data_IF_136489075066
#
_entry.id   IF_136489075066
#
_cell.length_a   1.000
_cell.length_b   1.000
_cell.length_c   1.000
_cell.angle_alpha   90.00
_cell.angle_beta   90.00
_cell.angle_gamma   90.00
#
_symmetry.space_group_name_H-M   'P 1'
#
loop_
_entity.id
_entity.type
_entity.pdbx_description
1 polymer ?
#
# COMPACT_ATOMS: atom_id res chain seq x y z
N UNK A 1 -30.88 23.42 5.52
CA UNK A 1 -30.53 22.21 5.14
C UNK A 1 -31.54 22.26 3.50
N UNK A 2 -32.42 22.39 3.39
CA UNK A 2 -32.82 22.87 2.11
C UNK A 2 -32.35 23.58 1.09
N UNK A 3 -31.60 24.22 1.30
CA UNK A 3 -30.85 25.28 0.02
C UNK A 3 -29.97 24.87 -0.44
N UNK A 4 -29.35 23.64 0.16
CA UNK A 4 -28.22 22.72 -0.57
C UNK A 4 -29.02 21.88 -1.60
N UNK A 5 -29.99 21.52 -1.64
CA UNK A 5 -30.82 20.27 -2.77
C UNK A 5 -31.30 21.49 -3.87
N UNK A 6 -30.35 22.13 -4.69
CA UNK A 6 -30.57 23.13 -5.71
C UNK A 6 -29.20 22.89 -6.51
N UNK A 7 -29.47 22.58 -7.76
CA UNK A 7 -28.22 21.88 -8.67
C UNK A 7 -27.48 23.49 -8.55
N UNK A 8 -27.96 24.36 -8.76
CA UNK A 8 -27.52 25.54 -8.82
C UNK A 8 -26.54 25.92 -7.57
N UNK A 9 -27.11 25.83 -6.36
CA UNK A 9 -26.14 25.77 -5.32
C UNK A 9 -25.34 24.44 -5.26
N UNK A 10 -25.51 23.69 -5.24
CA UNK A 10 -24.57 22.17 -4.99
C UNK A 10 -23.57 21.85 -6.01
N UNK A 11 -23.59 22.54 -7.25
CA UNK A 11 -22.65 22.38 -8.85
C UNK A 11 -21.89 23.46 -8.42
N UNK A 12 -21.58 24.73 -8.03
CA UNK A 12 -21.00 25.47 -7.60
C UNK A 12 -20.14 25.28 -6.27
N UNK A 13 -20.85 24.54 -5.22
CA UNK A 13 -19.88 24.00 -3.98
C UNK A 13 -19.07 23.48 -4.16
N UNK A 14 -19.93 22.00 -5.16
CA UNK A 14 -18.70 20.54 -5.49
C UNK A 14 -17.60 21.24 -6.41
N UNK A 15 -17.84 22.03 -7.15
CA UNK A 15 -16.91 22.44 -8.32
C UNK A 15 -16.31 23.24 -7.38
N UNK A 16 -16.11 23.95 -6.91
CA UNK A 16 -15.28 24.71 -5.85
C UNK A 16 -14.27 23.43 -5.29
N UNK A 17 -14.66 22.79 -4.17
CA UNK A 17 -14.28 21.40 -3.33
C UNK A 17 -12.99 20.68 -4.41
N UNK A 18 -13.64 20.20 -5.70
CA UNK A 18 -13.03 19.54 -6.41
C UNK A 18 -11.98 20.39 -7.69
N UNK A 19 -12.41 21.32 -7.99
CA UNK A 19 -11.39 22.03 -8.28
C UNK A 19 -10.62 22.27 -7.65
N UNK A 20 -10.02 22.69 -6.18
CA UNK A 20 -9.63 22.74 -5.54
C UNK A 20 -8.84 21.76 -5.05
N UNK A 21 -8.89 20.22 -5.50
CA UNK A 21 -8.36 19.10 -5.23
C UNK A 21 -7.30 18.82 -6.47
N UNK A 22 -7.93 19.08 -7.48
CA UNK A 22 -7.22 18.86 -8.86
C UNK A 22 -6.45 19.94 -8.91
N UNK A 23 -5.98 20.88 -8.23
CA UNK A 23 -5.35 22.57 -8.30
C UNK A 23 -4.12 21.67 -7.51
N UNK A 24 -4.13 21.42 -6.68
CA UNK A 24 -3.38 20.32 -5.55
C UNK A 24 -2.24 19.23 -6.07
N UNK A 25 -3.13 18.35 -6.71
CA UNK A 25 -2.95 17.46 -7.26
C UNK A 25 -2.14 17.30 -8.42
N UNK A 26 -2.48 18.33 -9.93
CA UNK A 26 -1.38 19.06 -11.13
C UNK A 26 -0.28 19.70 -10.14
N UNK A 27 -0.59 20.64 -9.42
CA UNK A 27 0.34 21.31 -8.98
C UNK A 27 1.86 20.43 -7.92
N UNK A 28 1.51 19.26 -7.63
CA UNK A 28 2.20 18.46 -6.63
C UNK A 28 2.93 17.83 -8.26
N UNK A 29 2.12 17.52 -8.74
CA UNK A 29 2.88 16.27 -10.31
C UNK A 29 3.66 17.45 -11.33
N UNK A 30 2.91 18.26 -11.65
CA UNK A 30 3.92 19.19 -12.38
C UNK A 30 4.91 19.82 -11.58
N UNK A 31 5.05 19.60 -10.19
CA UNK A 31 6.15 20.42 -9.72
C UNK A 31 7.34 18.95 -9.35
N UNK A 32 6.80 17.36 -9.07
CA UNK A 32 7.81 16.89 -9.24
C UNK A 32 7.82 16.50 -10.33
N UNK A 33 7.54 16.80 -11.48
CA UNK A 33 8.00 15.89 -13.25
C UNK A 33 8.68 16.89 -13.59
N UNK A 34 8.77 18.43 -13.42
CA UNK A 34 9.10 19.29 -13.93
C UNK A 34 10.55 20.06 -13.25
N UNK A 35 10.57 19.68 -11.74
CA UNK A 35 11.41 20.43 -10.50
C UNK A 35 11.11 21.98 -10.56
N UNK A 36 10.01 22.31 -11.17
CA UNK A 36 9.83 24.02 -11.05
C UNK A 36 8.66 24.54 -10.38
N UNK A 37 8.40 25.16 -9.80
CA UNK A 37 7.24 25.29 -8.54
C UNK A 37 5.98 25.99 -9.59
N UNK A 38 4.76 24.79 -9.36
CA UNK A 38 3.40 25.31 -9.50
C UNK A 38 2.71 25.14 -8.56
N UNK A 39 2.07 26.37 -7.48
CA UNK A 39 1.53 26.61 -6.72
C UNK A 39 -0.04 26.43 -6.59
N UNK A 40 -0.54 25.38 -6.19
CA UNK A 40 -2.09 25.74 -5.81
C UNK A 40 -2.54 27.06 -5.37
N UNK A 41 -3.86 27.73 -5.97
CA UNK A 41 -3.89 28.99 -4.92
C UNK A 41 -5.68 28.73 -4.42
N UNK A 42 -5.56 28.41 -2.98
CA UNK A 42 -7.37 28.30 -2.38
C UNK A 42 -8.08 29.03 -2.82
N UNK A 43 -8.11 30.41 -2.69
CA UNK A 43 -9.01 31.43 -3.36
C UNK A 43 -9.44 31.24 -4.68
N UNK A 44 -8.25 31.68 -5.67
CA UNK A 44 -8.69 31.07 -7.25
C UNK A 44 -9.23 29.59 -7.62
N UNK A 45 -8.44 28.90 -6.89
CA UNK A 45 -9.59 27.23 -7.09
C UNK A 45 -11.18 27.46 -6.89
N UNK A 46 -10.76 27.69 -5.49
CA UNK A 46 -12.20 27.81 -5.42
C UNK A 46 -13.32 28.43 -6.20
N UNK A 47 -12.92 29.69 -6.56
CA UNK A 47 -14.01 30.91 -7.54
C UNK A 47 -13.99 30.27 -8.97
N UNK A 48 -12.41 29.49 -9.40
CA UNK A 48 -12.66 29.16 -10.80
C UNK A 48 -13.73 27.80 -10.75
N UNK A 49 -13.23 27.51 -9.55
CA UNK A 49 -14.08 25.86 -9.64
C UNK A 49 -15.96 25.96 -9.40
N UNK A 50 -16.28 26.88 -8.62
CA UNK A 50 -17.73 27.07 -8.61
C UNK A 50 -18.48 28.07 -10.16
N UNK A 51 -17.82 28.36 -10.90
CA UNK A 51 -17.88 29.47 -12.13
C UNK A 51 -17.98 27.45 -12.73
N UNK A 52 -16.53 26.65 -13.15
CA UNK A 52 -16.84 25.23 -13.84
C UNK A 52 -18.12 24.59 -12.98
N UNK A 53 -18.58 24.45 -12.08
CA UNK A 53 -19.35 23.54 -11.14
C UNK A 53 -20.90 24.27 -11.47
N UNK A 54 -21.25 25.65 -11.88
CA UNK A 54 -22.41 25.66 -11.98
C UNK A 54 -22.45 25.95 -13.74
N UNK A 55 -21.61 25.96 -14.18
CA UNK A 55 -21.36 25.69 -16.09
C UNK A 55 -22.09 23.80 -16.04
N UNK A 56 -21.00 23.42 -15.58
CA UNK A 56 -21.80 22.07 -15.61
C UNK A 56 -23.02 21.05 -15.22
N UNK A 57 -23.54 22.41 -14.70
CA UNK A 57 -25.05 21.76 -14.19
C UNK A 57 -26.31 22.29 -15.84
N UNK A 58 -25.34 23.22 -16.44
CA UNK A 58 -26.18 23.65 -17.58
C UNK A 58 -25.80 22.38 -18.71
N UNK A 59 -24.32 22.24 -18.63
CA UNK A 59 -23.96 21.13 -19.83
C UNK A 59 -22.82 20.62 -19.57
N UNK A 60 -22.59 19.62 -19.92
CA UNK A 60 -21.11 19.24 -20.41
C UNK A 60 -20.10 20.03 -21.19
N UNK A 61 -21.43 20.79 -22.45
CA UNK A 61 -20.07 22.13 -23.46
C UNK A 61 -19.59 23.34 -22.72
N UNK A 62 -21.04 23.57 -22.00
CA UNK A 62 -20.66 24.33 -20.89
C UNK A 62 -19.08 24.77 -20.24
N UNK A 63 -19.22 23.66 -18.91
CA UNK A 63 -18.13 23.01 -18.16
C UNK A 63 -17.23 23.23 -18.99
N UNK A 64 -16.97 22.25 -20.28
CA UNK A 64 -15.79 22.51 -21.33
C UNK A 64 -15.13 23.69 -21.53
N UNK A 65 -16.20 24.44 -21.84
CA UNK A 65 -16.15 26.28 -22.47
C UNK A 65 -15.57 26.76 -21.09
N UNK A 66 -15.87 26.12 -20.01
CA UNK A 66 -15.86 27.58 -18.66
C UNK A 66 -13.91 27.09 -18.62
N UNK A 67 -14.04 25.80 -18.38
CA UNK A 67 -12.44 25.39 -18.37
C UNK A 67 -11.30 25.81 -19.06
N UNK A 68 -11.79 25.92 -20.39
CA UNK A 68 -11.09 26.06 -21.39
C UNK A 68 -10.91 28.17 -21.04
N UNK A 69 -11.27 28.71 -20.55
CA UNK A 69 -11.53 30.02 -20.14
C UNK A 69 -10.45 29.74 -18.54
N UNK A 70 -10.78 28.82 -18.08
CA UNK A 70 -10.04 29.06 -16.81
C UNK A 70 -8.48 29.07 -17.14
N UNK A 71 -8.03 28.16 -18.21
CA UNK A 71 -6.98 27.49 -18.57
C UNK A 71 -6.50 28.51 -18.88
N UNK A 72 -6.83 29.43 -20.34
CA UNK A 72 -6.05 30.64 -20.66
C UNK A 72 -6.09 31.20 -19.48
N UNK A 73 -7.13 31.84 -18.47
CA UNK A 73 -7.09 33.20 -17.52
C UNK A 73 -5.48 32.58 -16.97
N UNK A 74 -5.53 31.53 -16.59
CA UNK A 74 -4.15 30.48 -15.95
C UNK A 74 -3.14 30.91 -16.67
N UNK A 75 -2.53 30.82 -17.66
CA UNK A 75 -1.77 31.58 -18.50
C UNK A 75 -1.77 32.87 -18.18
N UNK A 76 -2.48 33.78 -17.92
CA UNK A 76 -1.87 35.23 -17.78
C UNK A 76 -2.08 35.48 -15.85
N UNK A 77 -1.63 34.07 -15.51
CA UNK A 77 -1.27 34.19 -13.89
C UNK A 77 -2.38 34.36 -12.73
N UNK A 78 -3.55 34.22 -13.34
CA UNK A 78 -5.41 34.19 -12.55
C UNK A 78 -5.55 33.29 -12.28
N UNK A 79 -4.90 32.09 -12.60
CA UNK A 79 -5.91 30.61 -12.38
C UNK A 79 -5.75 30.45 -11.03
N UNK A 80 -6.43 28.67 -10.72
CA UNK A 80 -6.48 27.81 -10.03
C UNK A 80 -5.13 27.33 -9.51
N UNK A 81 -4.14 27.46 -10.46
CA UNK A 81 -2.45 26.76 -9.93
C UNK A 81 -1.70 28.70 -10.52
N UNK A 82 -0.76 28.53 -9.86
CA UNK A 82 0.21 29.73 -10.30
C UNK A 82 1.33 29.29 -10.98
N UNK A 83 2.14 29.07 -11.73
CA UNK A 83 3.42 29.00 -12.31
C UNK A 83 4.70 30.03 -11.84
N UNK A 84 5.79 29.69 -11.29
CA UNK A 84 7.20 30.42 -11.17
C UNK A 84 7.43 30.93 -12.29
N UNK A 85 8.37 31.79 -12.48
CA UNK A 85 9.06 32.48 -13.55
C UNK A 85 10.00 31.69 -14.30
N UNK A 86 10.33 30.67 -13.66
CA UNK A 86 11.53 29.82 -14.19
C UNK A 86 10.79 28.34 -14.96
N UNK A 87 9.38 28.53 -14.92
CA UNK A 87 8.85 27.17 -16.14
C UNK A 87 8.61 27.53 -17.23
N UNK A 88 9.24 26.56 -17.97
CA UNK A 88 8.85 26.49 -19.73
C UNK A 88 7.17 26.83 -20.13
N UNK A 89 7.21 27.56 -21.26
CA UNK A 89 6.03 27.94 -21.65
C UNK A 89 4.85 26.49 -21.76
N UNK A 90 5.88 25.74 -22.38
CA UNK A 90 4.98 24.61 -22.86
C UNK A 90 4.85 23.62 -21.50
N UNK A 91 5.34 23.81 -20.16
CA UNK A 91 4.81 22.84 -19.14
C UNK A 91 3.97 23.71 -18.50
N UNK A 92 3.90 25.30 -18.69
CA UNK A 92 2.53 26.31 -18.43
C UNK A 92 1.02 25.55 -18.74
N UNK A 93 1.49 25.47 -20.51
CA UNK A 93 0.14 24.98 -21.16
C UNK A 93 -0.08 23.52 -20.59
N UNK A 94 0.36 22.71 -20.71
CA UNK A 94 0.36 21.42 -19.75
C UNK A 94 -0.21 21.54 -18.79
N UNK A 95 0.50 22.05 -17.65
CA UNK A 95 0.12 21.99 -16.42
C UNK A 95 -1.50 23.18 -16.22
N UNK A 96 -1.31 24.03 -16.51
CA UNK A 96 -2.81 25.07 -17.08
C UNK A 96 -4.25 23.66 -18.00
N UNK A 97 -3.61 23.26 -18.72
CA UNK A 97 -4.60 22.50 -19.19
C UNK A 97 -4.80 21.27 -19.09
N UNK A 98 -4.07 20.85 -17.58
CA UNK A 98 -4.68 19.57 -17.25
C UNK A 98 -5.21 19.77 -16.36
N UNK A 99 -4.67 20.77 -15.50
CA UNK A 99 -5.75 21.35 -14.46
C UNK A 99 -7.47 21.50 -14.68
N UNK A 100 -7.23 22.15 -16.05
CA UNK A 100 -8.99 22.65 -16.74
C UNK A 100 -9.33 21.32 -17.08
N UNK A 101 -9.16 20.57 -18.00
CA UNK A 101 -9.26 19.49 -18.17
C UNK A 101 -9.87 18.33 -16.95
N UNK A 102 -9.43 18.02 -15.92
CA UNK A 102 -9.47 17.10 -15.14
C UNK A 102 -10.37 17.91 -14.00
N UNK A 103 -10.75 19.31 -13.80
CA UNK A 103 -11.57 20.05 -13.50
C UNK A 103 -12.98 19.85 -13.84
N UNK A 104 -12.82 19.95 -15.66
CA UNK A 104 -14.28 19.91 -16.34
C UNK A 104 -15.00 18.37 -16.10
N UNK A 105 -14.06 17.46 -16.84
CA UNK A 105 -14.39 15.84 -16.56
C UNK A 105 -15.05 15.97 -15.23
N UNK A 106 -13.69 15.45 -14.08
CA UNK A 106 -14.43 15.11 -12.85
C UNK A 106 -15.98 15.92 -12.71
N UNK A 107 -16.23 17.16 -12.85
CA UNK A 107 -17.45 18.17 -12.53
C UNK A 107 -17.85 17.71 -13.31
N UNK A 108 -18.18 16.77 -14.65
CA UNK A 108 -19.32 16.78 -15.38
C UNK A 108 -19.49 15.05 -14.89
N UNK A 109 -18.69 14.10 -14.57
CA UNK A 109 -18.90 13.05 -13.86
C UNK A 109 -19.56 13.58 -12.54
N UNK A 110 -19.34 14.15 -11.84
CA UNK A 110 -19.63 14.74 -10.81
C UNK A 110 -21.43 14.66 -10.65
N UNK A 111 -21.75 15.61 -11.68
CA UNK A 111 -23.23 16.23 -11.47
C UNK A 111 -24.34 15.30 -12.38
N UNK A 112 -23.61 14.23 -12.96
CA UNK A 112 -24.46 13.39 -14.25
C UNK A 112 -25.81 12.99 -13.98
N UNK A 113 -26.59 13.33 -14.68
CA UNK A 113 -27.69 13.48 -14.20
C UNK A 113 -28.25 13.99 -13.58
N UNK A 114 -28.19 15.04 -13.05
CA UNK A 114 -28.64 16.17 -11.96
C UNK A 114 -28.93 16.94 -13.07
N UNK A 115 -30.68 16.89 -12.46
CA UNK A 115 -31.65 18.14 -13.09
C UNK A 115 -30.79 19.32 -13.36
N UNK A 116 -31.72 20.53 -14.30
CA UNK A 116 -31.17 21.99 -13.75
C UNK A 116 -32.36 22.78 -12.88
N UNK A 117 -32.45 22.36 -11.74
CA UNK A 117 -33.58 22.99 -10.81
C UNK A 117 -32.98 22.08 -9.23
N UNK A 118 -34.37 22.20 -8.47
CA UNK A 118 -34.33 21.25 -7.39
C UNK A 118 -33.53 19.68 -7.05
N UNK A 119 -32.79 19.69 -6.25
CA UNK A 119 -32.70 18.50 -5.86
C UNK A 119 -33.41 17.22 -5.42
N UNK A 120 -33.52 16.24 -6.13
CA UNK A 120 -33.95 15.56 -5.01
C UNK A 120 -33.05 14.84 -3.63
N UNK A 121 -33.25 14.63 -3.03
CA UNK A 121 -32.21 13.83 -1.66
C UNK A 121 -31.25 12.83 -1.94
N UNK A 122 -31.84 12.33 -2.98
CA UNK A 122 -30.74 10.85 -4.01
C UNK A 122 -30.41 11.59 -4.81
N UNK A 123 -30.55 12.75 -5.69
CA UNK A 123 -29.40 13.06 -6.63
C UNK A 123 -28.72 14.27 -5.85
N UNK A 124 -28.60 14.33 -4.99
CA UNK A 124 -28.68 15.30 -4.14
C UNK A 124 -26.80 14.27 -3.16
N UNK A 125 -27.25 12.85 -2.91
CA UNK A 125 -26.30 12.26 -2.39
C UNK A 125 -25.67 11.61 -3.51
N UNK A 126 -26.01 11.12 -4.60
CA UNK A 126 -25.56 10.76 -5.17
C UNK A 126 -23.93 11.30 -6.44
N UNK A 127 -24.92 13.11 -6.26
CA UNK A 127 -23.51 13.53 -6.50
C UNK A 127 -22.51 13.59 -5.33
N UNK A 128 -22.86 13.77 -4.04
CA UNK A 128 -21.76 14.03 -2.87
C UNK A 128 -20.69 12.95 -2.95
N UNK A 129 -22.12 11.33 -3.35
CA UNK A 129 -21.07 9.40 -3.19
C UNK A 129 -19.75 10.31 -4.59
N UNK A 130 -19.88 10.80 -6.03
CA UNK A 130 -19.36 10.61 -6.73
C UNK A 130 -17.93 11.72 -6.02
N UNK A 131 -18.37 12.80 -5.67
CA UNK A 131 -17.36 13.88 -5.55
C UNK A 131 -16.59 12.82 -4.51
N UNK A 132 -16.69 12.09 -3.55
CA UNK A 132 -16.30 11.71 -2.58
C UNK A 132 -15.26 10.41 -3.16
N UNK A 133 -16.37 9.53 -4.03
CA UNK A 133 -15.51 8.47 -4.64
C UNK A 133 -14.03 9.02 -5.59
N UNK A 134 -14.67 10.11 -6.21
CA UNK A 134 -13.52 10.46 -7.09
C UNK A 134 -12.29 11.07 -6.19
N UNK A 135 -12.87 12.35 -5.73
CA UNK A 135 -11.82 12.63 -4.00
C UNK A 135 -10.94 11.21 -3.34
N UNK A 136 -11.47 10.14 -2.75
CA UNK A 136 -10.74 9.32 -2.53
C UNK A 136 -9.90 8.37 -3.60
N UNK A 137 -10.55 8.31 -4.67
CA UNK A 137 -9.48 7.74 -5.30
C UNK A 137 -8.19 8.53 -5.70
N UNK A 138 -8.13 9.83 -5.61
CA UNK A 138 -6.91 11.12 -5.86
C UNK A 138 -6.09 10.45 -4.60
N UNK A 139 -6.94 10.97 -3.40
CA UNK A 139 -6.27 10.45 -2.50
C UNK A 139 -5.68 9.88 -1.57
N UNK A 140 -6.67 8.44 -2.00
CA UNK A 140 -6.03 6.96 -1.51
C UNK A 140 -4.75 6.89 -2.64
N UNK A 141 -4.80 6.88 -3.82
CA UNK A 141 -3.76 6.94 -5.10
C UNK A 141 -2.19 8.23 -4.35
N UNK A 142 -2.57 9.16 -4.02
CA UNK A 142 -1.34 10.13 -3.72
C UNK A 142 -0.91 9.57 -2.52
N UNK A 143 -1.42 9.56 -1.08
CA UNK A 143 -0.65 8.77 -0.38
C UNK A 143 0.13 7.66 -0.10
N UNK A 144 -0.82 6.56 -0.94
CA UNK A 144 0.11 5.35 -1.48
C UNK A 144 1.15 5.69 -2.46
N UNK A 145 0.94 6.30 -3.50
CA UNK A 145 1.96 6.81 -4.47
C UNK A 145 3.08 7.45 -4.29
N UNK A 146 3.35 8.97 -3.79
CA UNK A 146 3.56 9.95 -2.91
C UNK A 146 5.14 9.34 -2.69
N UNK A 147 4.78 8.49 -1.78
CA UNK A 147 6.16 8.21 -1.01
C UNK A 147 6.82 6.92 -1.70
N UNK A 148 6.63 6.04 -2.69
CA UNK A 148 7.03 5.19 -3.55
C UNK A 148 8.08 5.99 -4.37
N UNK A 149 7.32 6.74 -5.23
CA UNK A 149 8.12 7.84 -5.85
C UNK A 149 9.30 8.66 -5.71
N UNK A 150 8.97 9.43 -4.22
CA UNK A 150 10.19 10.03 -3.63
C UNK A 150 11.18 8.89 -3.49
N UNK A 151 11.06 7.76 -2.64
CA UNK A 151 11.99 6.78 -2.24
C UNK A 151 12.75 6.02 -4.05
N UNK A 152 12.00 6.14 -4.92
CA UNK A 152 12.57 6.15 -5.97
C UNK A 152 13.16 6.72 -6.39
N UNK A 153 13.00 8.12 -6.34
CA UNK A 153 13.53 9.35 -7.01
C UNK A 153 14.72 9.55 -6.20
N UNK A 154 14.94 9.02 -4.84
CA UNK A 154 15.69 9.56 -4.17
C UNK A 154 17.05 8.88 -4.27
N UNK A 155 16.81 7.53 -4.54
CA UNK A 155 17.81 6.30 -4.51
C UNK A 155 18.53 6.13 -5.94
N UNK A 156 17.91 7.43 -6.94
CA UNK A 156 18.80 7.30 -7.96
C UNK A 156 19.54 8.62 -8.09
N UNK A 157 19.58 9.22 -6.75
CA UNK A 157 20.35 10.75 -7.00
C UNK A 157 21.54 10.44 -6.01
N UNK A 158 22.51 11.28 -6.01
CA UNK A 158 23.95 11.76 -5.62
C UNK A 158 23.34 12.62 -4.08
N UNK A 159 23.98 11.86 -3.17
CA UNK A 159 24.15 13.27 -1.68
C UNK A 159 24.55 14.13 -2.20
N UNK A 160 25.27 14.65 -2.88
CA UNK A 160 25.72 16.00 -3.01
C UNK A 160 24.00 17.00 -3.84
N UNK A 161 23.79 16.26 -4.54
CA UNK A 161 22.32 16.54 -5.52
C UNK A 161 21.42 16.94 -4.28
N UNK A 162 21.51 15.34 -3.15
CA UNK A 162 20.23 15.84 -2.47
C UNK A 162 20.14 17.28 -1.08
N UNK A 163 21.61 17.59 -1.11
CA UNK A 163 21.99 18.19 -0.09
C UNK A 163 21.61 19.06 -0.42
N UNK A 164 22.05 19.54 -1.77
CA UNK A 164 21.94 20.70 -2.50
C UNK A 164 20.41 21.36 -2.59
N UNK A 165 19.32 19.85 -3.32
CA UNK A 165 17.85 20.51 -3.29
C UNK A 165 17.48 19.26 -2.77
N UNK A 166 16.74 18.91 -1.65
CA UNK A 166 16.34 17.93 -1.37
C UNK A 166 15.11 17.52 -1.92
N UNK A 167 14.47 18.60 -2.84
CA UNK A 167 13.31 18.58 -3.89
C UNK A 167 12.99 18.50 -4.91
N UNK A 168 14.31 18.14 -5.75
CA UNK A 168 14.45 17.98 -6.88
C UNK A 168 14.45 16.61 -7.03
N UNK A 169 13.80 16.05 -7.86
CA UNK A 169 13.12 14.35 -8.08
C UNK A 169 13.34 14.27 -9.69
N UNK A 170 14.14 14.95 -10.10
CA UNK A 170 14.15 15.31 -12.01
C UNK A 170 15.42 13.88 -12.21
N UNK A 171 14.95 13.31 -13.10
CA UNK A 171 16.06 12.81 -14.02
C UNK A 171 17.29 12.97 -14.82
N UNK A 172 18.29 12.80 -14.46
CA UNK A 172 19.39 13.28 -15.55
C UNK A 172 19.82 12.20 -16.33
N UNK A 173 19.23 12.08 -17.49
CA UNK A 173 19.43 10.65 -18.49
C UNK A 173 20.96 10.94 -18.79
N UNK A 174 21.31 11.53 -18.93
CA UNK A 174 22.69 12.05 -19.11
C UNK A 174 23.83 11.15 -18.87
N UNK A 175 23.37 10.65 -17.60
CA UNK A 175 24.36 9.93 -16.27
C UNK A 175 24.46 8.47 -16.73
N UNK A 176 23.05 7.68 -17.80
CA UNK A 176 22.84 6.64 -18.30
C UNK A 176 23.34 5.47 -17.35
N UNK A 177 23.78 4.80 -17.13
CA UNK A 177 24.28 3.71 -15.89
C UNK A 177 24.48 3.99 -15.02
N UNK A 178 24.87 5.16 -14.41
CA UNK A 178 25.61 5.85 -13.22
C UNK A 178 24.34 6.36 -12.44
N UNK A 179 23.65 6.67 -13.15
CA UNK A 179 21.75 6.49 -12.06
C UNK A 179 21.60 5.47 -11.13
N UNK A 180 21.91 4.21 -10.91
CA UNK A 180 21.98 2.95 -10.46
C UNK A 180 23.52 2.99 -9.36
N UNK A 181 24.65 3.78 -9.56
CA UNK A 181 25.47 3.55 -9.03
C UNK A 181 25.59 3.32 -7.50
N UNK A 182 24.36 3.90 -6.75
CA UNK A 182 23.86 4.07 -5.41
C UNK A 182 23.43 2.09 -4.97
N UNK A 183 22.94 1.30 -6.33
CA UNK A 183 22.58 -0.05 -6.10
C UNK A 183 23.74 -0.72 -6.23
N UNK A 184 24.51 -0.21 -7.63
CA UNK A 184 25.92 -1.03 -6.98
C UNK A 184 26.67 -1.21 -5.76
N UNK A 185 26.98 0.62 -5.32
CA UNK A 185 27.93 0.55 -4.14
C UNK A 185 27.24 -0.35 -2.95
N UNK A 186 25.49 -0.26 -3.02
CA UNK A 186 24.94 -0.96 -1.55
C UNK A 186 25.46 -2.53 -2.23
N UNK A 187 25.43 -3.23 -3.01
CA UNK A 187 25.98 -4.74 -3.13
C UNK A 187 27.01 -4.82 -3.07
N UNK A 188 28.31 -4.14 -3.40
CA UNK A 188 29.44 -4.03 -3.46
C UNK A 188 29.97 -3.90 -1.82
N UNK A 189 29.89 -3.20 -1.47
CA UNK A 189 30.68 -2.44 0.20
C UNK A 189 29.87 -2.01 1.16
N UNK A 190 28.82 -3.03 1.21
CA UNK A 190 27.31 -2.76 2.45
C UNK A 190 26.98 -4.05 2.17
N UNK A 191 27.53 -5.18 1.59
CA UNK A 191 27.14 -6.53 2.38
C UNK A 191 25.61 -7.18 1.69
N UNK A 192 25.06 -5.81 0.94
CA UNK A 192 22.95 -6.33 1.19
C UNK A 192 22.57 -6.89 0.40
N UNK A 193 23.79 -7.98 -0.69
CA UNK A 193 22.88 -9.31 -1.30
C UNK A 193 23.02 -10.70 0.35
N UNK A 194 23.76 -10.51 0.97
CA UNK A 194 24.03 -11.46 2.12
C UNK A 194 22.46 -11.23 3.12
N UNK A 195 22.40 -9.82 3.27
CA UNK A 195 20.64 -9.18 4.01
C UNK A 195 19.71 -9.51 3.28
N UNK A 196 19.59 -9.72 1.75
CA UNK A 196 18.34 -9.92 0.91
C UNK A 196 18.40 -11.67 1.12
N UNK A 197 19.52 -12.07 1.11
CA UNK A 197 19.53 -13.71 1.03
C UNK A 197 19.08 -14.22 2.44
N UNK A 198 19.88 -13.81 3.41
CA UNK A 198 19.17 -13.93 4.79
C UNK A 198 17.76 -13.46 5.18
N UNK A 199 17.09 -12.63 4.96
CA UNK A 199 15.80 -12.10 4.92
C UNK A 199 14.81 -13.23 4.04
N UNK A 200 15.21 -13.59 2.57
CA UNK A 200 14.38 -14.68 1.95
C UNK A 200 14.54 -15.77 2.55
N UNK A 201 15.46 -16.66 3.03
CA UNK A 201 16.08 -17.64 3.38
C UNK A 201 15.34 -17.45 4.78
N UNK A 202 15.28 -16.75 5.71
CA UNK A 202 14.45 -16.71 7.06
C UNK A 202 12.87 -16.92 6.80
N UNK A 203 12.91 -15.77 5.97
CA UNK A 203 11.03 -15.43 5.69
C UNK A 203 10.75 -16.88 5.35
N UNK A 204 11.14 -18.06 4.35
CA UNK A 204 10.47 -18.67 3.79
C UNK A 204 10.21 -20.09 4.70
N UNK A 205 11.72 -20.36 5.46
CA UNK A 205 11.46 -20.92 6.95
C UNK A 205 10.38 -21.32 7.79
N UNK A 206 10.41 -19.67 7.62
CA UNK A 206 9.52 -18.95 8.90
C UNK A 206 7.99 -19.28 8.07
N UNK A 207 7.32 -19.29 7.49
CA UNK A 207 6.14 -19.71 6.24
C UNK A 207 5.70 -21.37 6.41
N UNK A 208 7.29 -21.62 5.71
CA UNK A 208 7.18 -23.47 5.75
C UNK A 208 6.57 -23.69 7.57
N UNK A 209 7.60 -23.25 8.61
CA UNK A 209 7.24 -23.94 10.28
C UNK A 209 5.71 -22.92 10.70
N UNK A 210 5.74 -21.98 10.17
CA UNK A 210 3.96 -21.69 10.86
C UNK A 210 3.30 -22.27 10.23
N UNK A 211 2.99 -22.49 9.12
CA UNK A 211 1.78 -23.24 8.22
C UNK A 211 1.90 -24.96 9.35
N UNK A 212 3.51 -25.67 9.16
CA UNK A 212 3.17 -26.67 9.34
C UNK A 212 2.91 -27.18 11.26
N UNK A 213 2.86 -25.91 11.96
CA UNK A 213 1.95 -25.85 12.94
C UNK A 213 0.82 -25.53 12.90
N UNK A 214 0.59 -24.52 12.09
CA UNK A 214 -1.08 -23.30 12.19
C UNK A 214 -2.00 -24.48 11.68
N UNK A 215 -1.86 -25.31 10.29
CA UNK A 215 -2.53 -26.42 9.42
C UNK A 215 -2.95 -27.20 10.65
N UNK A 216 -2.48 -27.53 11.26
CA UNK A 216 -3.14 -28.77 11.99
C UNK A 216 -3.90 -28.33 13.31
N UNK A 217 -3.64 -27.19 13.90
CA UNK A 217 -4.29 -26.22 15.05
C UNK A 217 -5.43 -25.92 14.62
N UNK A 218 -5.33 -25.16 13.45
CA UNK A 218 -6.41 -24.35 12.57
C UNK A 218 -8.09 -25.62 12.29
N UNK A 219 -6.81 -26.65 12.08
CA UNK A 219 -8.23 -27.70 11.65
C UNK A 219 -8.85 -28.33 12.55
N UNK A 220 -8.02 -28.59 13.55
CA UNK A 220 -8.45 -28.81 14.97
C UNK A 220 -9.72 -28.56 15.67
N UNK A 221 -9.25 -27.30 15.60
CA UNK A 221 -10.34 -26.37 16.15
C UNK A 221 -11.36 -25.75 15.39
N UNK A 222 -11.62 -25.98 14.01
CA UNK A 222 -12.38 -25.54 12.77
C UNK A 222 -13.49 -27.19 12.91
N UNK A 223 -12.85 -28.23 12.87
CA UNK A 223 -13.37 -29.62 12.88
C UNK A 223 -13.46 -30.36 14.06
N UNK A 224 -12.58 -30.47 14.69
CA UNK A 224 -13.01 -31.57 15.80
C UNK A 224 -13.83 -30.81 16.95
N UNK A 225 -14.20 -32.01 17.79
CA UNK A 225 -15.10 -31.73 19.08
C UNK A 225 -13.84 -31.73 20.43
N UNK A 226 -13.53 -30.96 21.08
CA UNK A 226 -12.58 -31.55 22.26
C UNK A 226 -12.70 -30.44 23.12
N UNK A 227 -12.49 -30.76 24.74
CA UNK A 227 -13.16 -30.01 25.74
C UNK A 227 -12.16 -28.50 25.89
N UNK A 228 -12.45 -27.81 25.79
CA UNK A 228 -11.46 -26.38 26.14
C UNK A 228 -11.53 -25.84 24.66
N UNK A 229 -11.65 -26.12 23.43
CA UNK A 229 -11.92 -25.79 22.01
C UNK A 229 -12.35 -24.34 21.94
N UNK A 230 -13.08 -23.40 22.78
CA UNK A 230 -13.59 -22.39 22.94
C UNK A 230 -12.50 -21.42 23.59
N UNK A 231 -11.83 -21.55 24.76
CA UNK A 231 -10.62 -21.12 25.39
C UNK A 231 -9.55 -21.23 24.82
N UNK A 232 -9.09 -22.36 24.06
CA UNK A 232 -7.96 -22.52 22.67
C UNK A 232 -8.09 -21.32 21.82
N UNK A 233 -9.28 -21.62 21.07
CA UNK A 233 -9.08 -20.37 19.83
C UNK A 233 -9.16 -18.77 20.23
N UNK A 234 -9.65 -18.59 21.93
CA UNK A 234 -9.45 -17.64 22.45
C UNK A 234 -8.25 -16.92 22.61
N UNK A 235 -7.30 -17.94 22.99
CA UNK A 235 -6.06 -18.10 23.72
C UNK A 235 -4.94 -17.55 22.53
N UNK A 236 -5.53 -17.79 21.05
CA UNK A 236 -4.61 -17.33 20.10
C UNK A 236 -4.76 -16.20 19.73
N UNK A 237 -5.81 -15.36 19.81
CA UNK A 237 -6.23 -14.23 19.32
C UNK A 237 -5.68 -13.29 21.04
N UNK A 238 -5.37 -13.95 21.77
CA UNK A 238 -5.00 -13.03 23.66
C UNK A 238 -3.71 -13.21 23.58
N UNK A 239 -2.96 -14.05 22.92
CA UNK A 239 -1.14 -14.19 22.35
C UNK A 239 -1.00 -13.30 21.13
N UNK A 240 -1.68 -13.17 20.46
CA UNK A 240 -1.02 -12.37 19.50
C UNK A 240 -1.66 -10.89 20.15
N UNK A 241 -2.27 -10.68 20.63
CA UNK A 241 -2.71 -9.06 21.04
C UNK A 241 -1.28 -8.76 22.40
N UNK A 242 -0.56 -9.54 22.29
CA UNK A 242 0.37 -8.91 23.41
C UNK A 242 1.58 -8.54 22.59
N UNK A 243 2.26 -7.12 22.87
CA UNK A 243 2.94 -6.55 22.18
C UNK A 243 4.33 -7.12 22.17
N UNK A 244 4.97 -7.13 21.28
CA UNK A 244 6.08 -8.22 21.43
C UNK A 244 7.19 -7.18 21.83
N UNK A 245 7.19 -6.24 21.72
CA UNK A 245 7.89 -5.22 22.59
C UNK A 245 8.16 -5.35 24.50
N UNK A 246 7.01 -6.08 25.08
CA UNK A 246 7.10 -6.11 26.15
C UNK A 246 7.83 -6.90 26.89
N UNK A 247 7.94 -8.23 25.42
CA UNK A 247 8.92 -9.36 25.38
C UNK A 247 10.46 -9.40 25.19
N UNK A 248 10.50 -8.07 24.39
CA UNK A 248 12.20 -8.03 24.28
C UNK A 248 13.76 -8.51 24.91
N UNK A 249 13.25 -7.72 25.95
CA UNK A 249 14.07 -8.15 26.97
C UNK A 249 14.23 -9.74 27.84
N UNK A 250 12.72 -9.84 28.47
CA UNK A 250 12.78 -11.21 28.57
C UNK A 250 13.52 -12.66 27.00
N UNK A 251 13.27 -12.53 26.26
CA UNK A 251 13.95 -12.60 24.87
C UNK A 251 15.58 -12.72 24.86
N UNK A 252 15.67 -11.44 24.91
CA UNK A 252 17.04 -11.00 24.58
C UNK A 252 18.04 -11.83 25.87
N UNK A 253 17.73 -12.06 27.26
CA UNK A 253 18.20 -12.55 28.35
C UNK A 253 18.29 -14.26 28.06
N UNK A 254 17.20 -14.77 27.44
CA UNK A 254 16.88 -16.46 27.16
C UNK A 254 17.84 -16.82 26.25
N UNK A 255 17.39 -16.26 25.18
CA UNK A 255 18.52 -16.46 23.63
C UNK A 255 20.12 -16.10 23.94
N UNK A 256 20.32 -15.27 25.11
CA UNK A 256 21.95 -14.56 25.12
C UNK A 256 22.40 -16.32 25.92
N UNK A 257 21.31 -16.14 26.95
CA UNK A 257 21.62 -17.56 28.18
C UNK A 257 21.97 -19.01 27.02
N UNK A 258 20.98 -19.20 26.31
CA UNK A 258 20.96 -20.40 25.58
C UNK A 258 21.98 -20.58 24.08
N UNK A 259 22.75 -19.31 24.06
CA UNK A 259 23.72 -19.09 23.11
C UNK A 259 23.00 -19.10 21.69
N UNK A 260 22.01 -18.56 21.60
CA UNK A 260 21.15 -18.77 20.28
C UNK A 260 20.93 -16.96 19.32
N UNK A 261 21.84 -16.50 20.10
CA UNK A 261 22.18 -15.04 20.17
C UNK A 261 22.71 -14.91 18.64
N UNK A 262 22.94 -13.71 17.85
CA UNK A 262 23.53 -14.03 16.89
C UNK A 262 23.47 -15.05 16.21
N UNK A 263 22.84 -16.04 15.66
CA UNK A 263 22.39 -16.70 14.52
C UNK A 263 21.03 -16.97 14.65
N UNK A 264 21.31 -17.42 12.80
CA UNK A 264 20.30 -17.66 11.93
C UNK A 264 18.94 -18.13 12.64
N UNK A 265 19.12 -19.55 13.28
CA UNK A 265 18.74 -20.23 13.95
C UNK A 265 17.82 -19.91 15.06
N UNK A 266 18.40 -19.09 15.37
CA UNK A 266 17.62 -18.63 16.76
C UNK A 266 16.60 -17.34 16.44
N UNK A 267 16.91 -16.81 15.14
CA UNK A 267 15.77 -15.85 13.82
C UNK A 267 14.34 -16.88 13.96
N UNK A 268 14.80 -17.62 13.27
CA UNK A 268 14.05 -18.81 12.74
C UNK A 268 12.79 -19.74 13.89
N UNK A 269 13.33 -20.20 14.65
CA UNK A 269 12.82 -19.87 15.98
C UNK A 269 11.70 -19.52 16.56
N UNK A 270 12.26 -17.96 16.42
CA UNK A 270 11.35 -17.03 17.51
C UNK A 270 10.40 -16.44 16.05
N UNK A 271 10.48 -16.29 15.08
CA UNK A 271 10.01 -15.44 14.19
C UNK A 271 8.73 -16.45 13.79
N UNK A 272 8.38 -17.69 13.87
CA UNK A 272 7.59 -18.75 14.06
C UNK A 272 6.39 -18.44 14.96
N UNK A 273 7.14 -18.12 16.23
CA UNK A 273 6.55 -17.34 17.77
C UNK A 273 5.55 -16.46 17.03
N UNK A 274 6.20 -15.47 16.67
CA UNK A 274 4.66 -14.48 15.90
C UNK A 274 4.10 -14.40 15.11
N UNK A 275 4.17 -15.70 14.71
CA UNK A 275 3.04 -15.48 12.66
C UNK A 275 2.32 -17.06 13.03
N UNK A 276 2.60 -17.75 14.09
CA UNK A 276 1.59 -18.76 14.27
C UNK A 276 0.19 -18.45 15.05
N UNK A 277 0.12 -17.91 15.49
CA UNK A 277 -1.13 -17.25 16.35
C UNK A 277 -2.15 -16.32 15.42
N UNK A 278 -1.53 -15.41 14.30
CA UNK A 278 -2.50 -14.98 13.29
C UNK A 278 -2.45 -15.48 12.00
N UNK A 279 -1.59 -16.91 11.59
CA UNK A 279 -2.12 -17.97 10.55
C UNK A 279 -3.02 -18.75 11.34
N UNK A 280 -2.65 -19.51 12.45
CA UNK A 280 -4.21 -19.88 13.11
C UNK A 280 -5.08 -19.64 12.84
N UNK A 281 -5.23 -18.02 13.21
CA UNK A 281 -6.60 -17.29 13.34
C UNK A 281 -7.23 -17.66 12.32
N UNK A 282 -6.92 -16.90 10.62
CA UNK A 282 -7.13 -16.97 9.32
C UNK A 282 -7.37 -18.52 8.82
N UNK A 283 -6.49 -19.56 9.14
CA UNK A 283 -6.58 -20.32 8.57
C UNK A 283 -8.42 -21.01 9.26
N UNK A 284 -7.98 -21.05 10.27
CA UNK A 284 -9.52 -21.36 11.14
C UNK A 284 -10.72 -20.62 11.02
N UNK A 285 -10.47 -19.30 10.40
CA UNK A 285 -11.71 -18.85 10.02
C UNK A 285 -12.26 -19.28 8.35
N UNK A 286 -11.57 -19.59 7.79
CA UNK A 286 -11.17 -20.59 6.64
C UNK A 286 -11.79 -21.70 6.48
N UNK A 287 -11.10 -22.85 7.35
CA UNK A 287 -11.68 -23.92 7.28
C UNK A 287 -12.92 -24.59 8.14
N UNK A 288 -13.76 -23.23 8.92
CA UNK A 288 -14.42 -23.35 9.13
C UNK A 288 -15.89 -22.89 8.00
N UNK A 289 -15.40 -22.33 6.80
CA UNK A 289 -16.50 -22.03 5.87
C UNK A 289 -16.12 -23.31 5.00
N UNK A 290 -15.66 -24.33 4.94
CA UNK A 290 -15.58 -25.45 3.79
C UNK A 290 -16.72 -26.24 4.67
N UNK A 291 -17.57 -26.92 3.45
CA UNK A 291 -18.49 -28.05 3.55
C UNK A 291 -18.14 -29.21 4.58
N UNK A 292 -18.48 -29.30 5.13
CA UNK A 292 -17.94 -30.65 5.95
C UNK A 292 -18.25 -31.91 5.44
N UNK A 293 -19.31 -31.77 4.69
CA UNK A 293 -19.85 -33.20 3.98
C UNK A 293 -18.54 -33.57 3.26
N UNK A 294 -17.62 -33.21 2.54
CA UNK A 294 -16.75 -33.34 1.67
C UNK A 294 -15.82 -33.95 2.77
N UNK A 295 -15.42 -33.98 4.24
CA UNK A 295 -14.47 -34.14 4.60
C UNK A 295 -15.03 -35.47 5.24
N UNK A 296 -16.29 -35.53 5.33
CA UNK A 296 -16.91 -36.78 5.66
C UNK A 296 -17.10 -37.81 4.61
N UNK A 297 -17.28 -37.47 3.36
CA UNK A 297 -17.38 -38.11 2.32
C UNK A 297 -15.96 -39.02 2.70
N UNK A 298 -14.92 -38.51 2.56
CA UNK A 298 -13.47 -38.72 2.35
C UNK A 298 -13.00 -39.89 3.40
N UNK A 299 -14.02 -39.73 4.90
CA UNK A 299 -13.63 -40.34 6.16
C UNK A 299 -14.60 -41.77 5.45
N UNK A 300 -15.34 -41.72 5.49
CA UNK A 300 -16.28 -42.46 4.76
C UNK A 300 -15.37 -43.64 3.71
N UNK A 301 -14.75 -43.06 2.86
CA UNK A 301 -13.70 -43.38 1.71
C UNK A 301 -12.64 -44.08 2.48
N UNK A 302 -12.59 -43.97 3.48
CA UNK A 302 -11.77 -44.85 4.27
C UNK A 302 -9.94 -44.06 4.61
N UNK A 303 -10.03 -43.07 4.00
CA UNK A 303 -8.95 -42.01 4.19
C UNK A 303 -8.79 -41.59 5.89
N UNK A 304 -7.80 -41.54 6.27
CA UNK A 304 -6.66 -41.14 7.51
C UNK A 304 -7.48 -39.62 8.26
N UNK A 305 -7.60 -39.39 9.47
CA UNK A 305 -7.75 -37.48 9.15
C UNK A 305 -7.12 -36.65 8.39
N UNK A 306 -5.68 -37.54 8.87
CA UNK A 306 -4.22 -37.01 8.02
C UNK A 306 -4.42 -36.25 6.95
N UNK A 307 -4.86 -37.71 6.12
CA UNK A 307 -4.59 -37.83 4.67
C UNK A 307 -6.44 -36.44 4.05
N UNK A 308 -7.13 -36.74 5.50
CA UNK A 308 -8.29 -35.79 4.15
C UNK A 308 -7.87 -34.39 4.68
N UNK A 309 -6.94 -34.08 5.48
CA UNK A 309 -6.32 -32.77 5.51
C UNK A 309 -5.25 -32.26 4.42
N UNK A 310 -4.63 -33.59 3.88
CA UNK A 310 -3.68 -33.32 2.84
C UNK A 310 -4.42 -33.27 1.59
N UNK A 311 -5.06 -34.79 1.21
CA UNK A 311 -6.17 -34.41 -0.09
C UNK A 311 -7.59 -33.71 -0.02
N UNK A 312 -7.77 -32.98 1.06
CA UNK A 312 -9.22 -32.63 0.67
C UNK A 312 -9.61 -31.45 1.20
N UNK A 313 -8.68 -30.94 2.36
CA UNK A 313 -8.66 -29.39 3.00
C UNK A 313 -7.45 -28.57 2.59
N UNK A 314 -6.44 -29.18 2.19
CA UNK A 314 -5.46 -28.41 1.76
C UNK A 314 -5.79 -27.86 0.69
N UNK A 315 -6.05 -28.96 -0.98
CA UNK A 315 -6.66 -28.23 -2.07
C UNK A 315 -7.54 -27.32 -2.15
N UNK A 316 -8.42 -27.74 -1.35
CA UNK A 316 -9.70 -26.64 -1.19
C UNK A 316 -9.22 -25.40 -0.77
N UNK A 317 -8.37 -25.35 0.43
CA UNK A 317 -8.19 -24.20 0.96
C UNK A 317 -6.57 -23.16 0.55
N UNK A 318 -6.42 -23.53 -1.22
CA UNK A 318 -5.27 -23.07 -1.62
C UNK A 318 -5.00 -21.47 -2.14
N UNK A 319 -6.28 -20.78 -2.06
CA UNK A 319 -6.19 -19.56 -2.05
C UNK A 319 -6.26 -19.29 -0.60
N UNK A 320 -6.48 -19.28 0.39
CA UNK A 320 -6.68 -18.72 2.12
C UNK A 320 -5.02 -19.06 2.50
N UNK A 321 -4.12 -20.30 1.76
CA UNK A 321 -2.89 -20.83 2.07
C UNK A 321 -1.90 -19.98 1.72
N UNK A 322 -2.04 -19.78 0.21
CA UNK A 322 -1.56 -18.48 -0.83
C UNK A 322 -1.35 -17.16 0.01
N UNK A 323 -2.94 -16.67 0.48
CA UNK A 323 -3.05 -15.31 1.68
C UNK A 323 -2.22 -15.36 2.41
N UNK A 324 -2.40 -16.75 3.53
CA UNK A 324 -2.05 -16.82 4.51
C UNK A 324 -0.02 -16.98 4.55
N UNK A 325 0.37 -17.33 3.54
CA UNK A 325 1.84 -17.85 3.48
C UNK A 325 2.37 -16.43 3.00
N UNK A 326 1.97 -15.40 2.39
CA UNK A 326 2.29 -14.15 2.00
C UNK A 326 2.15 -13.38 3.13
N UNK A 327 1.18 -13.08 4.21
CA UNK A 327 1.06 -12.47 5.24
C UNK A 327 1.92 -12.82 6.23
N UNK A 328 2.57 -13.97 6.17
CA UNK A 328 3.34 -14.81 7.59
C UNK A 328 4.76 -14.26 6.68
N UNK A 329 5.13 -14.25 4.91
CA UNK A 329 6.07 -14.09 4.49
C UNK A 329 6.42 -12.60 5.01
N UNK A 330 5.43 -11.46 4.71
CA UNK A 330 5.91 -10.07 4.83
C UNK A 330 5.82 -9.66 6.08
N UNK A 331 5.16 -10.43 7.44
CA UNK A 331 5.61 -10.16 8.71
C UNK A 331 7.32 -10.50 8.80
N UNK A 332 7.57 -11.67 8.75
CA UNK A 332 9.08 -12.08 8.94
C UNK A 332 9.87 -11.41 8.38
N UNK A 333 9.49 -11.01 6.83
CA UNK A 333 10.11 -9.80 6.15
C UNK A 333 10.87 -8.85 6.35
N UNK A 334 9.75 -8.10 6.97
CA UNK A 334 9.48 -7.28 7.78
C UNK A 334 9.82 -6.62 9.33
N UNK A 335 9.95 -7.95 9.67
CA UNK A 335 10.54 -8.19 11.06
C UNK A 335 11.26 -7.12 11.31
N UNK A 336 11.66 -6.42 12.64
CA UNK A 336 12.81 -5.35 12.52
C UNK A 336 13.51 -5.74 14.36
N UNK A 337 12.31 -5.46 15.29
CA UNK A 337 12.86 -5.70 16.55
C UNK A 337 13.67 -6.72 16.73
N UNK A 338 13.42 -8.09 16.89
CA UNK A 338 13.91 -9.40 16.79
C UNK A 338 15.15 -9.37 16.28
N UNK A 339 15.08 -9.00 15.02
CA UNK A 339 16.62 -8.72 14.52
C UNK A 339 17.64 -7.83 15.26
N UNK A 340 16.93 -6.53 15.29
CA UNK A 340 17.78 -5.78 15.79
C UNK A 340 18.13 -6.08 17.16
N UNK A 341 17.76 -6.64 17.97
CA UNK A 341 17.92 -6.91 18.85
C UNK A 341 18.88 -8.27 19.29
N UNK A 342 18.70 -9.30 18.87
CA UNK A 342 19.51 -10.55 18.50
C UNK A 342 20.85 -10.93 17.69
N UNK A 343 21.25 -9.85 16.79
CA UNK A 343 21.62 -9.78 15.45
C UNK A 343 22.93 -8.98 16.14
N UNK A 344 23.60 -9.15 16.22
CA UNK A 344 25.04 -8.05 16.14
C UNK A 344 26.13 -8.59 14.89
N UNK A 345 26.81 -9.25 14.17
CA UNK A 345 27.43 -9.70 13.10
C UNK A 345 26.70 -9.40 11.83
N UNK A 346 27.17 -8.44 11.01
CA UNK A 346 26.46 -8.05 9.78
C UNK A 346 26.45 -9.07 8.58
N UNK A 347 27.54 -10.09 8.57
CA UNK A 347 26.75 -11.29 8.17
C UNK A 347 25.74 -12.27 8.04
N UNK A 348 24.90 -11.86 9.16
CA UNK A 348 23.97 -12.32 9.76
C UNK A 348 22.56 -11.56 9.83
N UNK A 349 22.62 -10.65 9.65
CA UNK A 349 21.61 -9.32 9.34
C UNK A 349 20.55 -9.57 8.35
N UNK A 350 19.81 -9.65 8.91
CA UNK A 350 18.28 -9.46 7.88
C UNK A 350 18.61 -8.26 7.12
N UNK A 351 17.38 -8.11 6.41
CA UNK A 351 17.37 -6.73 4.95
C UNK A 351 16.57 -5.69 6.07
N UNK A 352 15.76 -5.81 7.29
CA UNK A 352 15.22 -5.08 7.87
C UNK A 352 16.02 -4.37 8.58
N UNK A 353 17.32 -5.36 8.99
CA UNK A 353 18.39 -4.78 10.16
C UNK A 353 19.75 -4.33 9.16
N UNK A 354 19.53 -4.60 8.52
CA UNK A 354 20.81 -4.07 7.26
C UNK A 354 20.24 -3.01 6.52
N UNK A 355 19.21 -2.63 6.52
CA UNK A 355 18.61 -1.17 5.96
C UNK A 355 18.88 0.10 7.26
N UNK A 356 18.90 -0.68 8.57
CA UNK A 356 18.85 0.12 9.69
C UNK A 356 20.05 0.54 9.96
N UNK A 357 21.02 -0.30 9.73
CA UNK A 357 22.58 0.13 9.54
C UNK A 357 23.17 1.04 8.74
N UNK A 358 22.13 1.39 7.79
CA UNK A 358 22.83 2.73 6.94
C UNK A 358 22.46 3.69 7.34
N UNK A 359 21.55 3.25 8.35
CA UNK A 359 21.05 5.11 8.74
C UNK A 359 21.72 5.63 9.87
N UNK A 360 23.26 5.45 9.63
CA UNK A 360 24.16 6.05 10.37
C UNK A 360 24.87 7.54 9.53
N UNK A 361 25.32 8.48 10.41
CA UNK A 361 25.83 9.68 10.15
C UNK A 361 26.63 9.63 8.68
N UNK A 362 27.31 8.33 8.44
CA UNK A 362 28.45 8.32 7.63
C UNK A 362 28.09 8.07 6.81
N UNK A 363 26.76 7.77 6.58
CA UNK A 363 26.39 7.12 4.80
C UNK A 363 25.22 7.74 4.57
N UNK A 364 25.68 7.93 3.43
CA UNK A 364 24.73 8.62 2.65
C UNK A 364 23.39 8.26 2.41
N UNK A 365 22.28 9.17 2.52
CA UNK A 365 20.89 8.71 2.35
C UNK A 365 20.38 7.86 1.38
N UNK A 366 21.07 8.57 0.24
CA UNK A 366 21.00 7.69 -1.14
C UNK A 366 20.52 5.98 -1.16
N UNK A 367 21.82 5.49 -0.40
CA UNK A 367 21.35 4.04 -0.30
C UNK A 367 20.56 3.02 0.74
N UNK A 368 20.33 4.03 1.53
CA UNK A 368 19.07 3.63 2.38
C UNK A 368 18.37 3.78 1.47
N UNK A 369 17.10 4.43 0.92
CA UNK A 369 16.41 4.71 -0.11
C UNK A 369 16.73 3.64 -1.36
N UNK A 370 17.79 3.52 -1.43
CA UNK A 370 18.17 1.97 -2.66
C UNK A 370 17.87 1.52 -2.17
N UNK A 371 18.70 0.84 -0.84
CA UNK A 371 17.95 -0.60 -0.63
C UNK A 371 16.34 -0.42 0.45
N UNK A 372 15.76 0.48 0.74
CA UNK A 372 14.36 0.41 0.59
C UNK A 372 13.75 0.31 -0.53
N UNK A 373 14.01 0.59 -1.90
CA UNK A 373 13.41 0.23 -3.40
C UNK A 373 13.65 -1.63 -3.55
N UNK A 374 15.04 -1.97 -3.13
CA UNK A 374 14.95 -3.33 -3.36
C UNK A 374 14.18 -4.35 -2.59
N UNK A 375 14.26 -3.92 -1.14
CA UNK A 375 12.94 -4.49 -0.28
C UNK A 375 11.83 -4.71 -0.75
N UNK A 376 11.59 -3.59 -1.27
CA UNK A 376 10.06 -3.61 -1.99
C UNK A 376 9.95 -4.79 -2.74
N UNK A 377 10.65 -4.76 -3.76
CA UNK A 377 10.60 -5.54 -5.15
C UNK A 377 10.24 -7.48 -4.46
N UNK A 378 10.95 -8.74 -3.50
CA UNK A 378 10.15 -9.33 -3.74
C UNK A 378 9.16 -9.47 -3.08
N UNK A 379 8.19 -8.22 -2.17
CA UNK A 379 7.10 -8.98 -1.34
C UNK A 379 6.17 -8.59 -2.89
N UNK A 380 6.74 -7.73 -3.73
CA UNK A 380 5.52 -7.31 -5.11
C UNK A 380 5.44 -8.58 -5.69
N UNK A 381 6.93 -8.86 -6.36
CA UNK A 381 6.89 -10.45 -6.81
C UNK A 381 6.03 -11.68 -6.09
N UNK A 382 6.61 -11.82 -5.19
CA UNK A 382 5.48 -12.81 -4.34
C UNK A 382 3.88 -12.56 -4.30
N UNK A 383 4.12 -11.82 -4.19
CA UNK A 383 2.35 -10.73 -4.13
C UNK A 383 2.01 -11.00 -5.53
N UNK A 384 2.17 -10.35 -6.68
CA UNK A 384 1.67 -11.03 -7.84
C UNK A 384 2.01 -12.33 -8.46
N UNK A 385 2.72 -12.92 -7.67
CA UNK A 385 2.66 -14.80 -8.16
C UNK A 385 1.81 -15.37 -7.24
N UNK A 386 1.65 -15.24 -6.51
CA UNK A 386 0.00 -15.28 -5.57
C UNK A 386 -1.41 -14.72 -5.90
N UNK A 387 -1.52 -13.81 -6.80
CA UNK A 387 -2.66 -13.20 -7.14
C UNK A 387 -3.41 -13.75 -7.50
N UNK A 388 -2.94 -15.36 -8.48
CA UNK A 388 -3.62 -16.12 -9.27
C UNK A 388 -4.24 -17.02 -8.49
N UNK A 389 -3.91 -17.28 -7.28
CA UNK A 389 -4.01 -18.35 -6.39
C UNK A 389 -6.00 -17.81 -5.52
N UNK A 390 -5.63 -16.37 -5.27
CA UNK A 390 -6.04 -16.00 -4.14
C UNK A 390 -6.93 -15.09 -4.63
N UNK A 391 -7.19 -14.50 -6.26
CA UNK A 391 -8.76 -14.67 -7.26
C UNK A 391 -9.62 -15.36 -7.69
N UNK A 392 -8.95 -17.08 -7.74
CA UNK A 392 -9.75 -18.34 -8.20
C UNK A 392 -10.66 -18.45 -6.72
N UNK A 393 -10.24 -18.41 -5.33
CA UNK A 393 -11.30 -18.67 -4.11
C UNK A 393 -12.55 -17.58 -3.88
N UNK A 394 -12.70 -16.51 -4.76
CA UNK A 394 -13.62 -15.43 -4.93
C UNK A 394 -14.95 -15.42 -5.62
N UNK A 395 -14.30 -16.62 -6.94
CA UNK A 395 -15.28 -17.40 -7.94
C UNK A 395 -16.39 -18.83 -7.32
N UNK A 396 -15.42 -19.31 -6.42
CA UNK A 396 -15.63 -20.44 -6.00
C UNK A 396 -17.13 -20.55 -5.15
N UNK A 397 -17.11 -20.00 -4.61
CA UNK A 397 -17.92 -19.65 -3.37
C UNK A 397 -19.84 -18.56 -3.86
N UNK A 398 -19.53 -18.36 -5.09
CA UNK A 398 -20.59 -17.51 -5.73
C UNK A 398 -21.78 -18.69 -6.65
N UNK A 399 -21.62 -20.55 -6.28
CA UNK A 399 -22.81 -20.81 -6.13
C UNK A 399 -23.81 -20.92 -5.17
N UNK A 400 -24.79 -19.97 -6.21
CA UNK A 400 -26.49 -19.62 -6.11
C UNK A 400 -27.17 -20.10 -4.40
N UNK A 401 -27.26 -19.75 -3.41
CA UNK A 401 -28.37 -19.51 -3.02
C UNK A 401 -29.41 -19.08 -3.28
#
# INVERSE_FOLDING_TARGET
MKTFHHAYVTGPVLGALWTFVIAVTVSITMSFATGEPFRPTLILALLWGAVIGAAAVHSRMAAGIAALGVAAVGLLGFGPILSGDTVSPFAQIVGHGAMALCAALGMVSIMRNAPKGALTRHEFEEAVIRFLTGFGYIFFTAIVVIPFYVMVMTSLKSQQALLQNPLDFSIDFSKGWGLFRSYEELFRDHGFGIYLLNSFFISVITVVVTLLFAIPGAYAVARLRFKGRAAFARSILLIYMVPMIVLALPIYIAFSTAGLRNTIFGIVLIYPVTTIPVALYMLQGYFRGLPAEIEEAGLMDGLSRLRVIWKITLPLSLPALASVSLYVFMIAWNEFLLAFMLLDDPSKFTLTRGIASLNSSEIPRQHLMAGSVIATVPIMALFLGLERFMTKGLTAGSVKG
#
